data_IF_878437305214
#
_entry.id   IF_878437305214
#
_cell.length_a   1.000
_cell.length_b   1.000
_cell.length_c   1.000
_cell.angle_alpha   90.00
_cell.angle_beta   90.00
_cell.angle_gamma   90.00
#
_symmetry.space_group_name_H-M   'P 1'
#
loop_
_entity.id
_entity.type
_entity.pdbx_description
1 polymer ?
#
# COMPACT_ATOMS: atom_id res chain seq x y z
N UNK A 1 -0.40 29.30 6.62
CA UNK A 1 1.42 29.87 6.16
C UNK A 1 2.32 29.49 6.93
N UNK A 2 3.44 28.39 6.92
CA UNK A 2 3.68 27.72 5.84
C UNK A 2 3.90 26.05 6.21
N UNK A 3 3.11 24.88 5.27
CA UNK A 3 3.12 23.77 5.45
C UNK A 3 4.71 23.23 4.45
N UNK A 4 5.85 23.40 5.17
CA UNK A 4 6.71 22.87 4.57
C UNK A 4 6.74 21.59 4.95
N UNK A 5 5.98 20.68 4.69
CA UNK A 5 6.06 19.46 4.16
C UNK A 5 6.81 19.34 3.04
N UNK A 6 7.45 18.25 3.45
CA UNK A 6 8.74 17.33 2.01
C UNK A 6 7.62 17.35 1.20
N UNK A 7 7.68 18.08 -0.34
CA UNK A 7 6.63 17.77 -1.24
C UNK A 7 7.35 16.45 -1.79
N UNK A 8 6.74 15.62 -2.27
CA UNK A 8 6.65 14.33 -2.55
C UNK A 8 7.49 15.18 -4.19
N UNK A 9 8.54 14.96 -4.95
CA UNK A 9 8.81 15.22 -6.18
C UNK A 9 7.12 15.25 -6.97
N UNK A 10 6.40 16.35 -7.08
CA UNK A 10 4.85 15.90 -8.02
C UNK A 10 5.74 15.02 -8.94
N UNK A 11 4.40 13.93 -8.61
CA UNK A 11 3.79 13.09 -9.73
C UNK A 11 3.91 13.58 -10.97
N UNK A 12 4.96 13.04 -12.07
CA UNK A 12 5.16 13.85 -13.06
C UNK A 12 3.96 15.08 -13.91
N UNK A 13 3.77 16.04 -14.40
CA UNK A 13 3.03 16.78 -14.86
C UNK A 13 2.17 16.21 -15.77
N UNK A 14 3.14 14.58 -16.92
CA UNK A 14 2.37 13.83 -17.68
C UNK A 14 1.27 13.16 -17.05
N UNK A 15 0.94 12.82 -15.99
CA UNK A 15 -0.05 12.14 -15.52
C UNK A 15 -1.65 13.03 -16.25
N UNK A 16 -2.62 12.03 -16.73
CA UNK A 16 -3.54 12.76 -17.18
C UNK A 16 -4.44 12.95 -15.97
N UNK A 17 -5.56 13.45 -15.84
CA UNK A 17 -6.99 13.58 -14.84
C UNK A 17 -6.88 12.41 -14.46
N UNK A 18 -7.48 11.47 -15.13
CA UNK A 18 -8.09 10.16 -14.30
C UNK A 18 -7.15 9.10 -13.90
N UNK A 19 -6.04 9.53 -13.71
CA UNK A 19 -5.12 8.65 -13.10
C UNK A 19 -4.56 9.52 -11.88
N UNK A 20 -4.88 10.86 -12.13
CA UNK A 20 -4.15 11.55 -11.03
C UNK A 20 -5.53 11.27 -9.64
N UNK A 21 -6.72 11.39 -10.05
CA UNK A 21 -8.11 11.60 -9.27
C UNK A 21 -7.60 9.84 -8.68
N UNK A 22 -7.56 9.12 -9.94
CA UNK A 22 -7.60 7.28 -8.95
C UNK A 22 -6.72 7.74 -8.12
N UNK A 23 -5.70 8.63 -8.26
CA UNK A 23 -4.52 7.92 -7.27
C UNK A 23 -5.18 9.02 -6.11
N UNK A 24 -4.98 10.19 -6.17
CA UNK A 24 -5.96 11.04 -5.14
C UNK A 24 -7.35 9.97 -4.10
N UNK A 25 -8.10 9.35 -4.87
CA UNK A 25 -9.06 8.60 -4.05
C UNK A 25 -8.68 7.17 -3.53
N UNK A 26 -7.59 6.71 -4.49
CA UNK A 26 -7.22 5.07 -3.72
C UNK A 26 -6.40 5.66 -2.21
N UNK A 27 -6.00 7.00 -2.13
CA UNK A 27 -4.79 7.70 -1.20
C UNK A 27 -6.16 8.20 0.10
N UNK A 28 -7.57 8.15 0.45
CA UNK A 28 -8.62 8.54 0.80
C UNK A 28 -8.50 7.47 2.41
N UNK A 29 -8.33 8.18 3.19
CA UNK A 29 -8.32 7.41 4.16
C UNK A 29 -9.34 6.45 5.17
N UNK A 30 -10.51 6.36 4.00
CA UNK A 30 -11.90 5.53 3.81
C UNK A 30 -11.85 4.43 4.13
N UNK A 31 -10.63 3.75 4.13
CA UNK A 31 -10.59 2.45 3.38
C UNK A 31 -9.60 1.68 5.26
N UNK A 32 -9.41 2.46 6.16
CA UNK A 32 -8.23 2.03 7.37
C UNK A 32 -9.01 2.07 8.05
N UNK A 33 -9.91 1.65 8.80
CA UNK A 33 -10.44 1.60 10.14
C UNK A 33 -9.75 0.21 10.72
N UNK A 34 -8.54 0.54 11.79
CA UNK A 34 -8.52 -0.26 12.31
C UNK A 34 -7.27 0.13 13.12
N UNK A 35 -6.17 1.25 13.81
CA UNK A 35 -5.43 1.20 14.21
C UNK A 35 -5.34 0.15 15.78
N UNK A 36 -6.61 -0.33 16.23
CA UNK A 36 -6.51 -1.27 16.84
C UNK A 36 -5.93 -2.86 16.53
N UNK A 37 -6.71 -2.70 15.39
CA UNK A 37 -6.41 -4.42 14.85
C UNK A 37 -5.43 -3.92 13.98
N UNK A 38 -4.16 -3.26 13.59
CA UNK A 38 -3.20 -3.45 13.05
C UNK A 38 -2.17 -3.36 14.07
N UNK A 39 -2.55 -2.68 15.78
CA UNK A 39 -1.62 -2.90 16.81
C UNK A 39 -1.71 -4.27 17.21
N UNK A 40 -2.70 -5.00 17.36
CA UNK A 40 -3.37 -6.44 17.69
C UNK A 40 -2.17 -7.25 16.59
N UNK A 41 -1.82 -6.97 15.52
CA UNK A 41 -2.14 -7.98 14.38
C UNK A 41 -0.29 -7.37 14.27
N UNK A 42 0.00 -6.46 14.73
CA UNK A 42 2.26 -6.37 14.84
C UNK A 42 2.44 -6.69 16.40
N UNK A 43 1.47 -7.17 17.65
CA UNK A 43 1.98 -7.64 18.13
C UNK A 43 2.36 -6.72 19.39
N UNK A 44 1.90 -5.46 18.73
CA UNK A 44 2.19 -3.86 19.73
C UNK A 44 1.24 -3.46 20.58
N UNK A 45 1.44 -3.06 21.87
CA UNK A 45 0.69 -2.36 22.68
C UNK A 45 -0.30 -1.60 22.34
N UNK A 46 -1.62 -1.49 22.35
CA UNK A 46 -2.43 -0.62 22.30
C UNK A 46 -2.29 0.87 22.14
N UNK A 47 -2.07 1.64 21.40
CA UNK A 47 -1.64 3.14 20.87
C UNK A 47 -2.45 3.69 21.62
N UNK A 48 -1.70 4.38 22.61
CA UNK A 48 -2.36 5.01 24.06
C UNK A 48 -1.88 6.27 24.32
N UNK A 49 -0.64 6.61 23.22
CA UNK A 49 0.27 7.76 23.80
C UNK A 49 0.73 8.19 22.44
N UNK A 50 1.78 9.42 22.19
CA UNK A 50 2.71 9.77 21.12
C UNK A 50 3.46 8.58 21.05
N UNK A 51 4.07 7.96 22.21
CA UNK A 51 5.17 6.90 22.25
C UNK A 51 4.93 5.56 21.68
N UNK A 52 4.10 5.53 22.02
CA UNK A 52 3.17 4.25 21.53
C UNK A 52 2.59 4.11 20.16
N UNK A 53 2.27 5.63 19.60
CA UNK A 53 2.06 5.35 18.21
C UNK A 53 3.38 5.37 17.22
N UNK A 54 4.63 6.29 17.91
CA UNK A 54 5.44 6.30 17.07
C UNK A 54 6.22 4.62 16.57
N UNK A 55 6.16 4.20 17.95
CA UNK A 55 6.04 2.23 18.04
C UNK A 55 5.50 1.76 16.72
N UNK A 56 4.23 1.85 16.75
CA UNK A 56 3.44 1.23 15.96
C UNK A 56 3.49 1.66 14.60
N UNK A 57 4.04 2.94 14.50
CA UNK A 57 4.02 3.47 12.84
C UNK A 57 5.43 2.72 12.05
N UNK A 58 6.21 2.80 13.29
CA UNK A 58 7.76 2.35 12.54
C UNK A 58 7.60 0.53 12.86
N UNK A 59 6.90 -0.07 13.58
CA UNK A 59 6.76 -1.54 13.31
C UNK A 59 6.00 -1.91 12.35
N UNK A 60 5.12 -1.24 12.11
CA UNK A 60 4.37 -1.69 10.91
C UNK A 60 5.17 -1.19 9.42
N UNK A 61 5.77 0.34 9.49
CA UNK A 61 7.28 0.28 8.46
C UNK A 61 8.08 -0.96 8.01
N UNK A 62 8.29 -1.46 9.47
CA UNK A 62 9.47 -2.29 8.95
C UNK A 62 8.97 -3.75 9.14
N UNK A 63 8.24 -4.04 9.75
CA UNK A 63 7.16 -5.73 10.03
C UNK A 63 6.71 -5.93 8.45
N UNK A 64 6.00 -5.10 7.91
CA UNK A 64 4.48 -5.31 6.83
C UNK A 64 5.23 -4.46 5.96
N UNK A 65 4.92 -2.93 6.04
CA UNK A 65 5.15 -1.77 4.56
C UNK A 65 6.33 -2.86 3.69
N UNK A 66 7.61 -2.59 3.91
CA UNK A 66 8.51 -2.83 3.83
C UNK A 66 9.16 -4.03 2.97
N UNK A 67 8.94 -5.14 4.33
CA UNK A 67 9.24 -6.89 3.98
C UNK A 67 7.87 -7.21 3.01
N UNK A 68 6.48 -6.79 3.14
CA UNK A 68 5.68 -7.61 2.69
C UNK A 68 4.89 -6.65 1.57
N UNK A 69 4.30 -5.45 1.94
CA UNK A 69 3.64 -4.83 0.65
C UNK A 69 3.89 -4.44 -0.49
N UNK A 70 5.51 -3.50 0.31
CA UNK A 70 6.23 -3.08 -1.11
C UNK A 70 6.92 -3.90 -2.19
N UNK A 71 7.44 -5.02 -1.48
CA UNK A 71 7.58 -5.90 -2.41
C UNK A 71 6.41 -7.02 -3.23
N UNK A 72 5.35 -6.97 -2.47
CA UNK A 72 4.41 -7.45 -3.49
C UNK A 72 3.90 -6.44 -4.72
N UNK A 73 3.33 -5.32 -4.36
CA UNK A 73 2.95 -4.22 -4.79
C UNK A 73 4.05 -4.06 -6.12
N UNK A 74 5.30 -4.45 -6.36
CA UNK A 74 6.44 -4.61 -7.26
C UNK A 74 6.56 -5.85 -8.12
N UNK A 75 5.88 -7.31 -7.21
CA UNK A 75 5.65 -8.40 -8.05
C UNK A 75 4.62 -8.49 -8.78
N UNK A 76 3.22 -7.75 -8.71
CA UNK A 76 1.86 -7.84 -9.10
C UNK A 76 2.76 -6.86 -10.18
N UNK A 77 3.04 -5.31 -10.21
CA UNK A 77 3.34 -4.54 -11.19
C UNK A 77 4.11 -5.42 -12.45
N UNK A 78 5.00 -6.13 -12.10
CA UNK A 78 5.59 -7.21 -13.11
C UNK A 78 5.12 -7.90 -13.42
N UNK A 79 4.07 -8.73 -12.95
CA UNK A 79 3.28 -9.44 -13.58
C UNK A 79 2.30 -8.78 -14.63
N UNK A 80 1.97 -7.46 -14.24
CA UNK A 80 0.95 -6.73 -14.61
C UNK A 80 1.31 -6.04 -15.72
N UNK A 81 2.58 -6.04 -15.82
CA UNK A 81 3.32 -5.62 -17.23
C UNK A 81 3.74 -6.70 -18.46
N UNK A 82 3.75 -7.93 -17.66
CA UNK A 82 4.36 -9.00 -18.49
C UNK A 82 3.04 -9.99 -18.96
N UNK A 83 1.67 -9.10 -18.38
CA UNK A 83 0.21 -10.19 -18.26
C UNK A 83 0.04 -12.03 -17.73
N UNK A 84 1.14 -11.28 -17.06
CA UNK A 84 1.52 -13.05 -16.02
C UNK A 84 0.44 -13.11 -15.22
N UNK A 85 -0.98 -13.60 -15.40
CA UNK A 85 -2.03 -13.91 -14.65
C UNK A 85 -1.92 -14.91 -13.69
N UNK A 86 -1.52 -15.86 -13.97
CA UNK A 86 -1.17 -17.25 -13.12
C UNK A 86 -0.43 -16.61 -11.98
N UNK A 87 0.55 -16.06 -12.22
CA UNK A 87 1.24 -15.56 -11.31
C UNK A 87 1.12 -14.67 -10.52
N UNK A 88 0.03 -13.81 -10.85
CA UNK A 88 -0.70 -12.77 -10.08
C UNK A 88 -1.35 -13.31 -9.17
N UNK A 89 -2.15 -14.40 -9.47
CA UNK A 89 -2.90 -15.28 -8.99
C UNK A 89 -2.39 -16.49 -7.61
N UNK A 90 -1.34 -16.59 -8.39
CA UNK A 90 -0.89 -17.41 -7.19
C UNK A 90 0.17 -16.56 -6.30
N UNK A 91 0.46 -15.26 -6.91
CA UNK A 91 0.53 -14.15 -5.62
C UNK A 91 -0.34 -13.59 -4.89
N UNK A 92 -1.30 -13.62 -5.27
CA UNK A 92 -3.19 -13.29 -4.38
C UNK A 92 -3.07 -14.64 -3.59
N UNK A 93 -2.65 -15.68 -3.74
CA UNK A 93 -3.09 -16.41 -2.98
C UNK A 93 -2.10 -16.99 -2.13
N UNK A 94 -0.44 -16.77 -2.23
CA UNK A 94 0.89 -16.42 -1.65
C UNK A 94 0.87 -14.96 -0.30
N UNK A 95 -0.13 -14.38 -0.66
CA UNK A 95 -0.34 -13.35 0.38
C UNK A 95 -1.29 -13.55 1.37
N UNK A 96 -2.34 -14.60 1.07
CA UNK A 96 -3.24 -14.83 1.96
C UNK A 96 -2.76 -16.12 2.65
N UNK A 97 -1.52 -16.77 2.79
CA UNK A 97 -1.11 -17.21 3.57
C UNK A 97 -0.37 -16.67 4.26
N UNK A 98 0.06 -15.30 4.37
CA UNK A 98 1.29 -15.06 5.32
C UNK A 98 0.55 -14.27 6.53
N UNK A 99 0.90 -14.78 7.61
CA UNK A 99 0.22 -14.41 9.65
C UNK A 99 0.57 -13.48 9.69
N UNK A 100 0.93 -12.21 8.97
CA UNK A 100 1.45 -10.98 9.16
C UNK A 100 0.13 -10.04 8.55
N UNK A 101 -0.28 -10.59 7.43
CA UNK A 101 -1.62 -9.84 7.19
C UNK A 101 -2.86 -10.59 6.83
N UNK A 102 -2.98 -11.35 7.84
CA UNK A 102 -4.46 -12.21 8.57
C UNK A 102 -5.32 -10.91 8.71
N UNK A 103 -5.17 -10.37 10.06
CA UNK A 103 -6.00 -9.67 10.39
C UNK A 103 -6.44 -8.34 9.58
N UNK A 104 -5.20 -7.72 8.79
CA UNK A 104 -5.94 -7.23 7.40
C UNK A 104 -6.88 -7.64 6.22
N UNK A 105 -6.87 -8.95 5.98
CA UNK A 105 -7.22 -9.33 4.45
C UNK A 105 -8.82 -8.87 4.32
N UNK A 106 -9.55 -8.66 5.09
CA UNK A 106 -11.10 -8.40 4.81
C UNK A 106 -10.90 -6.56 4.36
N UNK A 107 -10.38 -5.98 5.49
CA UNK A 107 -10.48 -4.10 5.24
C UNK A 107 -9.68 -4.41 3.52
N UNK A 108 -8.53 -4.66 3.31
CA UNK A 108 -7.42 -4.84 2.22
C UNK A 108 -8.13 -5.05 0.76
N UNK A 109 -9.19 -6.33 1.02
CA UNK A 109 -9.56 -7.01 0.26
C UNK A 109 -10.99 -5.86 -0.44
N UNK A 110 -11.75 -5.53 0.96
CA UNK A 110 -12.77 -4.34 0.48
C UNK A 110 -12.05 -3.30 -0.52
N UNK A 111 -10.93 -2.22 0.04
CA UNK A 111 -10.19 -1.40 -0.56
C UNK A 111 -9.82 -1.95 -2.13
N UNK A 112 -9.42 -2.95 -2.15
CA UNK A 112 -8.85 -3.61 -3.64
C UNK A 112 -10.05 -3.82 -4.48
N UNK A 113 -11.18 -4.28 -3.87
CA UNK A 113 -12.44 -4.37 -4.78
C UNK A 113 -12.50 -3.05 -5.21
N UNK A 114 -13.26 -2.07 -4.16
CA UNK A 114 -13.30 -0.63 -4.77
C UNK A 114 -12.82 -0.82 -5.61
N UNK A 115 -11.16 -0.27 -5.50
CA UNK A 115 -9.65 -0.05 -6.65
C UNK A 115 -10.18 -1.10 -8.39
N UNK A 116 -10.23 -2.36 -7.65
CA UNK A 116 -10.40 -2.66 -9.01
C UNK A 116 -11.67 -2.10 -9.99
N UNK A 117 -12.73 -2.08 -9.39
CA UNK A 117 -14.14 -1.79 -9.46
C UNK A 117 -14.24 -0.30 -10.59
N UNK A 118 -12.74 0.43 -10.30
CA UNK A 118 -13.01 1.62 -11.14
C UNK A 118 -11.52 1.02 -12.21
N UNK A 119 -11.32 0.00 -12.24
CA UNK A 119 -10.69 -0.83 -13.53
C UNK A 119 -11.72 -0.86 -14.40
N UNK A 120 -12.90 -1.50 -14.14
CA UNK A 120 -13.75 -1.76 -15.10
C UNK A 120 -13.84 -1.35 -15.96
N UNK A 121 -13.62 -0.21 -16.41
CA UNK A 121 -13.66 0.62 -18.03
C UNK A 121 -12.33 0.41 -19.10
N UNK A 122 -11.71 -0.29 -18.56
CA UNK A 122 -10.10 -0.88 -18.88
C UNK A 122 -11.01 -2.01 -19.79
N UNK A 123 -11.86 -2.13 -20.78
CA UNK A 123 -12.57 -3.64 -21.29
C UNK A 123 -11.30 -4.05 -22.12
N UNK A 124 -10.36 -3.73 -23.10
CA UNK A 124 -9.15 -3.91 -23.36
C UNK A 124 -7.89 -4.59 -23.01
N UNK A 125 -8.25 -4.60 -21.97
CA UNK A 125 -6.86 -5.25 -20.62
C UNK A 125 -7.41 -6.39 -20.00
N UNK A 126 -6.95 -7.15 -20.95
CA UNK A 126 -7.60 -8.77 -20.57
C UNK A 126 -6.94 -9.26 -19.46
N UNK A 127 -5.80 -9.01 -18.95
CA UNK A 127 -5.22 -9.23 -17.55
C UNK A 127 -6.20 -8.76 -16.71
N UNK A 128 -6.69 -7.10 -16.24
CA UNK A 128 -7.77 -6.46 -15.66
C UNK A 128 -8.72 -7.30 -15.32
N UNK A 129 -9.71 -7.56 -16.67
CA UNK A 129 -10.70 -7.74 -16.65
C UNK A 129 -10.90 -9.74 -16.21
N UNK A 130 -9.68 -10.46 -16.27
CA UNK A 130 -9.45 -11.56 -15.47
C UNK A 130 -9.09 -11.71 -14.38
N UNK A 131 -8.41 -10.41 -13.84
CA UNK A 131 -8.39 -10.84 -12.32
C UNK A 131 -9.50 -10.31 -11.73
N UNK A 132 -9.97 -9.17 -12.10
CA UNK A 132 -11.50 -8.70 -11.98
C UNK A 132 -12.47 -9.76 -11.73
N UNK A 133 -12.82 -10.66 -12.87
CA UNK A 133 -13.35 -11.71 -12.45
C UNK A 133 -12.92 -12.91 -11.95
N UNK A 134 -11.98 -13.13 -11.55
CA UNK A 134 -11.05 -14.29 -10.76
C UNK A 134 -11.64 -13.84 -9.11
N UNK A 135 -11.36 -12.37 -8.89
CA UNK A 135 -12.04 -11.82 -7.50
C UNK A 135 -13.10 -11.96 -7.23
N UNK A 136 -14.30 -11.49 -8.62
CA UNK A 136 -15.74 -11.58 -8.50
C UNK A 136 -16.41 -13.03 -8.02
N UNK A 137 -15.36 -14.24 -8.69
CA UNK A 137 -15.86 -15.54 -8.48
C UNK A 137 -15.31 -16.01 -7.23
N UNK A 138 -14.66 -15.59 -6.09
CA UNK A 138 -14.08 -16.05 -5.32
C UNK A 138 -12.89 -17.07 -5.34
N UNK A 139 -12.41 -16.73 -6.58
CA UNK A 139 -10.75 -17.05 -6.95
C UNK A 139 -9.31 -16.56 -6.50
N UNK A 140 -9.62 -15.36 -5.74
CA UNK A 140 -8.45 -14.78 -5.90
C UNK A 140 -9.20 -13.33 -4.68
N UNK A 141 -8.24 -12.86 -3.61
CA UNK A 141 -8.79 -12.33 -2.61
C UNK A 141 -9.20 -10.79 -3.26
N UNK A 142 -8.21 -10.35 -4.20
CA UNK A 142 -8.10 -8.91 -4.65
C UNK A 142 -7.07 -7.98 -3.52
N UNK A 143 -6.03 -8.41 -3.44
CA UNK A 143 -5.49 -7.61 -1.85
C UNK A 143 -5.21 -6.63 -3.00
N UNK A 144 -5.20 -4.74 -2.35
CA UNK A 144 -4.82 -3.63 -2.79
C UNK A 144 -3.66 -3.41 -2.62
N UNK A 145 -3.08 -4.12 -2.45
CA UNK A 145 -1.16 -4.23 -2.83
C UNK A 145 -1.02 -4.40 -4.02
N UNK A 146 -1.42 -5.42 -4.51
CA UNK A 146 -1.51 -6.49 -5.80
C UNK A 146 -2.43 -5.33 -7.16
N UNK A 147 -3.73 -4.76 -6.13
CA UNK A 147 -4.74 -3.72 -7.27
C UNK A 147 -3.90 -2.73 -7.83
N UNK A 148 -3.21 -1.79 -7.01
CA UNK A 148 -2.39 -0.90 -6.76
C UNK A 148 -1.09 -1.28 -8.01
N UNK A 149 -0.40 -1.93 -7.43
CA UNK A 149 0.92 -2.90 -8.84
C UNK A 149 0.57 -2.63 -9.80
N UNK A 150 -1.09 -3.49 -10.42
CA UNK A 150 -1.28 -3.77 -11.38
C UNK A 150 -2.20 -2.49 -11.89
N UNK A 151 -2.46 -1.09 -11.26
CA UNK A 151 -2.65 -0.05 -11.52
C UNK A 151 -1.61 0.77 -11.55
N UNK A 152 -0.55 0.83 -11.18
CA UNK A 152 0.63 1.00 -11.48
C UNK A 152 1.08 0.67 -12.98
N UNK A 153 1.21 -0.70 -13.24
CA UNK A 153 1.72 -1.21 -14.52
C UNK A 153 0.68 -0.52 -15.67
N UNK A 154 -0.81 -0.53 -14.95
CA UNK A 154 -1.72 -0.40 -16.63
C UNK A 154 -1.72 1.15 -16.83
N UNK A 155 -1.57 2.07 -16.05
CA UNK A 155 -1.34 3.48 -16.24
C UNK A 155 0.28 4.22 -16.73
N UNK A 156 1.17 3.17 -16.96
CA UNK A 156 2.59 2.91 -16.99
C UNK A 156 3.36 4.07 -16.15
N UNK A 157 2.97 3.90 -14.41
CA UNK A 157 2.93 4.96 -13.66
C UNK A 157 4.54 4.43 -13.14
N UNK A 158 5.55 5.72 -13.11
CA UNK A 158 6.40 5.38 -12.31
C UNK A 158 6.60 4.32 -10.89
N UNK A 159 7.16 3.36 -10.58
CA UNK A 159 7.15 2.52 -10.09
C UNK A 159 7.97 2.65 -8.43
N UNK A 160 8.82 3.97 -8.73
CA UNK A 160 9.59 4.41 -7.15
C UNK A 160 8.74 5.99 -6.88
N UNK A 161 7.84 6.22 -7.51
CA UNK A 161 6.91 7.09 -7.13
C UNK A 161 6.03 6.71 -6.48
N UNK A 162 5.29 5.66 -7.12
CA UNK A 162 4.39 4.87 -6.59
C UNK A 162 4.03 4.11 -5.35
N UNK A 163 5.40 3.92 -5.10
CA UNK A 163 5.60 2.87 -3.68
C UNK A 163 6.28 4.07 -2.93
N UNK A 164 6.66 5.10 -3.15
CA UNK A 164 6.47 6.32 -1.93
C UNK A 164 5.65 7.17 -2.02
N UNK A 165 4.33 6.97 -2.75
CA UNK A 165 3.49 8.09 -2.55
C UNK A 165 2.03 7.08 -1.59
N UNK A 166 2.21 5.25 -1.92
CA UNK A 166 1.35 4.41 -1.21
C UNK A 166 1.61 4.11 0.39
N UNK A 167 3.29 4.20 0.18
CA UNK A 167 4.10 4.58 1.60
C UNK A 167 3.63 5.66 2.72
N UNK A 168 3.78 6.89 2.06
CA UNK A 168 2.88 7.94 2.32
C UNK A 168 1.43 8.08 3.24
N UNK A 169 0.82 7.26 2.36
CA UNK A 169 -0.65 7.54 2.68
C UNK A 169 -0.86 6.17 3.27
N UNK A 170 -0.65 5.44 3.48
CA UNK A 170 -0.57 4.05 4.30
C UNK A 170 0.14 4.63 6.09
N UNK A 171 1.05 5.43 5.69
CA UNK A 171 1.62 5.54 7.53
C UNK A 171 0.75 6.52 7.83
N UNK A 172 0.86 7.89 7.07
CA UNK A 172 -0.48 8.79 6.87
C UNK A 172 -1.86 8.48 7.87
N UNK A 173 -2.02 8.03 7.05
CA UNK A 173 -3.75 7.59 7.47
C UNK A 173 -4.09 6.95 9.12
N UNK A 174 -2.50 6.15 9.34
CA UNK A 174 -2.24 5.30 10.64
C UNK A 174 -1.82 6.84 11.74
N UNK A 175 -1.13 7.77 11.48
CA UNK A 175 -1.43 8.89 11.92
C UNK A 175 -2.46 9.89 12.56
N UNK A 176 -3.16 9.85 11.24
CA UNK A 176 -4.35 10.61 10.97
C UNK A 176 -5.38 9.79 12.33
N UNK A 177 -5.52 8.29 11.82
CA UNK A 177 -6.30 8.36 12.94
C UNK A 177 -5.97 8.05 14.07
N UNK A 178 -4.50 7.87 15.01
CA UNK A 178 -4.13 8.00 15.94
C UNK A 178 -3.80 9.26 16.44
N UNK A 179 -3.22 10.33 15.46
CA UNK A 179 -3.16 11.38 16.00
C UNK A 179 -4.42 12.28 16.49
N UNK A 180 -5.78 12.18 15.98
CA UNK A 180 -7.23 12.63 15.99
C UNK A 180 -7.44 11.83 17.57
N UNK A 181 -7.55 10.48 17.66
CA UNK A 181 -8.01 9.74 18.95
C UNK A 181 -7.38 10.45 20.19
N UNK A 182 -5.90 10.72 20.07
CA UNK A 182 -4.57 11.03 20.87
C UNK A 182 -4.76 12.88 21.49
N UNK A 183 -6.03 13.15 20.32
CA UNK A 183 -5.08 14.62 19.94
C UNK A 183 -3.93 15.53 19.90
N UNK A 184 -3.20 14.70 19.35
CA UNK A 184 -2.05 15.42 19.39
C UNK A 184 -2.10 16.40 18.63
N UNK A 185 -1.03 17.94 18.79
CA UNK A 185 -0.80 18.61 17.98
C UNK A 185 -0.08 18.50 17.04
N UNK A 186 -0.54 19.39 16.02
CA UNK A 186 0.32 19.50 14.44
C UNK A 186 1.67 19.07 14.63
N UNK A 187 1.88 20.35 14.84
CA UNK A 187 3.58 20.35 15.18
C UNK A 187 4.19 18.58 15.38
N UNK A 188 3.65 18.01 16.34
CA UNK A 188 4.07 16.90 17.03
C UNK A 188 3.85 15.76 15.89
N UNK A 189 2.97 15.73 15.39
CA UNK A 189 2.24 15.15 14.28
C UNK A 189 3.37 15.15 12.93
N UNK A 190 3.90 15.85 12.42
CA UNK A 190 4.34 16.53 11.30
C UNK A 190 5.91 16.11 11.90
N UNK A 191 6.19 16.04 13.14
CA UNK A 191 7.69 15.61 13.59
C UNK A 191 7.62 14.05 13.92
N UNK A 192 6.31 13.40 14.10
CA UNK A 192 6.03 11.70 14.22
C UNK A 192 6.36 11.50 12.50
N UNK A 193 5.77 11.88 11.56
CA UNK A 193 5.62 11.79 10.29
C UNK A 193 7.12 12.00 9.61
N UNK A 194 7.26 12.81 9.59
CA UNK A 194 9.17 13.37 8.93
C UNK A 194 9.93 12.40 9.64
N UNK A 195 10.25 11.55 10.30
CA UNK A 195 10.99 10.80 11.25
C UNK A 195 10.76 9.27 11.01
N UNK A 196 9.44 8.98 10.87
CA UNK A 196 8.68 7.80 9.85
C UNK A 196 9.52 7.62 8.79
N UNK A 197 8.80 8.49 8.26
CA UNK A 197 9.06 8.81 6.28
C UNK A 197 10.98 8.55 6.15
N UNK A 198 11.58 9.41 6.60
CA UNK A 198 12.80 9.53 6.21
C UNK A 198 13.47 8.67 6.04
N UNK A 199 13.70 7.25 6.14
CA UNK A 199 14.25 6.27 5.77
C UNK A 199 13.73 5.38 4.65
N UNK A 200 12.68 5.74 3.80
CA UNK A 200 11.32 5.36 2.79
C UNK A 200 12.50 5.72 1.27
N UNK A 201 12.63 6.41 1.40
CA UNK A 201 13.37 6.70 0.06
C UNK A 201 14.39 6.12 -0.37
N UNK A 202 15.57 5.57 0.89
CA UNK A 202 16.38 4.44 0.75
C UNK A 202 16.30 3.02 0.68
N UNK A 203 15.08 2.69 1.15
CA UNK A 203 14.52 1.45 1.45
C UNK A 203 13.73 1.04 0.07
N UNK A 204 12.98 1.78 -0.52
CA UNK A 204 12.35 1.78 -2.15
C UNK A 204 13.19 1.38 -3.00
N UNK A 205 14.91 2.14 -2.88
CA UNK A 205 16.05 2.19 -4.05
C UNK A 205 16.28 0.72 -3.80
N UNK A 206 16.48 0.32 -2.61
CA UNK A 206 17.05 -0.85 -2.47
C UNK A 206 16.66 -1.86 -2.67
N UNK A 207 14.88 -2.15 -2.59
CA UNK A 207 14.27 -2.51 -2.92
C UNK A 207 14.06 -3.01 -4.68
N UNK A 208 14.20 -1.76 -5.27
CA UNK A 208 14.25 -1.19 -6.77
C UNK A 208 15.43 -2.43 -7.59
N UNK A 209 16.31 -1.64 -6.69
CA UNK A 209 17.99 -2.21 -6.86
C UNK A 209 18.17 -3.93 -6.87
N UNK A 210 16.96 -4.43 -6.11
CA UNK A 210 17.04 -5.93 -5.75
C UNK A 210 18.11 -6.11 -4.59
N UNK A 211 18.53 -5.30 -3.65
CA UNK A 211 19.64 -5.44 -2.28
C UNK A 211 18.64 -5.70 -1.38
N UNK A 212 16.66 -5.57 -1.05
CA UNK A 212 16.29 -6.01 -0.23
C UNK A 212 16.13 -7.46 -0.71
N UNK A 213 16.41 -8.46 0.35
CA UNK A 213 15.99 -9.81 1.08
C UNK A 213 14.41 -10.30 0.68
N UNK A 214 13.74 -10.44 -0.91
CA UNK A 214 12.87 -10.36 -0.93
C UNK A 214 12.44 -11.80 -0.03
N UNK A 215 11.16 -11.52 1.20
CA UNK A 215 10.48 -12.55 1.37
C UNK A 215 10.15 -13.09 -0.04
N UNK A 216 10.51 -14.19 -0.36
CA UNK A 216 10.12 -15.38 -1.44
C UNK A 216 8.49 -15.57 -1.57
N UNK A 217 7.48 -15.12 -1.90
CA UNK A 217 6.37 -14.99 -1.79
C UNK A 217 6.05 -16.73 -2.92
N UNK A 218 6.81 -17.30 -3.35
CA UNK A 218 6.72 -18.61 -4.21
C UNK A 218 7.39 -19.77 -3.68
N UNK A 219 7.53 -20.70 -3.31
CA UNK A 219 7.62 -22.10 -3.59
C UNK A 219 7.40 -23.14 -2.75
N UNK A 220 5.85 -23.68 -2.95
CA UNK A 220 5.33 -24.58 -3.00
C UNK A 220 4.05 -24.76 -3.60
#
# INVERSE_FOLDING_TARGET
>A
MTRTAFAPEPLAPELTGDARELLAQLGSPEALPALPLAAAALTLEAVRDEATLRRFLAGYRDRILLPVELPAILAAHGHATRNELRELLALDLALGRDARLREFRAASAAVGRRQLNKLRPLRDQRLVQRYLRAVEDGAAHGWHTLVFGVFLAQYSLPLRQGLLLYSQRTLGGFLDSGGATLRLPVAVSDDVFASILSPLPQAVNDLLVGKSTMTQFAAC
#
